data_IF_615243746185
#
_entry.id   IF_615243746185
#
_cell.length_a   1.000
_cell.length_b   1.000
_cell.length_c   1.000
_cell.angle_alpha   90.00
_cell.angle_beta   90.00
_cell.angle_gamma   90.00
#
_symmetry.space_group_name_H-M   'P 1'
#
loop_
_entity.id
_entity.type
_entity.pdbx_description
1 polymer ?
#
# COMPACT_ATOMS: atom_id res chain seq x y z
N UNK A 1 -19.31 45.30 3.82
CA UNK A 1 -18.55 43.92 2.98
C UNK A 1 -17.46 43.57 3.77
N UNK A 2 -16.52 44.64 4.51
CA UNK A 2 -14.92 44.37 4.96
C UNK A 2 -15.22 43.32 6.12
N UNK A 3 -16.34 43.75 7.13
CA UNK A 3 -16.50 42.80 8.78
C UNK A 3 -16.75 41.27 8.29
N UNK A 4 -17.33 40.96 6.87
CA UNK A 4 -17.92 39.87 6.78
C UNK A 4 -16.84 38.79 6.43
N UNK A 5 -15.76 39.15 6.02
CA UNK A 5 -14.76 38.55 5.12
C UNK A 5 -13.36 38.23 6.23
N UNK A 6 -13.28 39.74 7.23
CA UNK A 6 -12.57 39.68 8.62
C UNK A 6 -13.21 38.39 9.61
N UNK A 7 -14.25 37.95 9.76
CA UNK A 7 -15.11 37.39 10.83
C UNK A 7 -15.21 35.57 10.07
N UNK A 8 -14.74 35.95 8.85
CA UNK A 8 -14.48 34.33 8.21
C UNK A 8 -13.68 33.91 7.61
N UNK A 9 -12.27 34.90 7.72
CA UNK A 9 -10.71 34.41 7.99
C UNK A 9 -10.81 33.90 9.51
N UNK A 10 -11.38 34.80 10.19
CA UNK A 10 -10.95 34.67 11.60
C UNK A 10 -11.45 32.66 11.97
N UNK A 11 -12.69 32.47 11.74
CA UNK A 11 -13.22 31.23 11.51
C UNK A 11 -12.55 30.30 11.42
N UNK A 12 -11.81 30.69 10.01
CA UNK A 12 -11.31 29.76 8.99
C UNK A 12 -9.14 29.21 9.68
N UNK A 13 -8.90 30.26 10.07
CA UNK A 13 -8.14 30.10 11.25
C UNK A 13 -8.05 29.13 12.21
N UNK A 14 -9.60 29.48 13.11
CA UNK A 14 -9.63 28.88 14.26
C UNK A 14 -9.63 27.91 14.06
N UNK A 15 -10.41 27.06 12.65
CA UNK A 15 -10.54 25.76 12.29
C UNK A 15 -9.25 24.72 11.84
N UNK A 16 -8.10 25.59 11.28
CA UNK A 16 -7.05 25.21 11.08
C UNK A 16 -5.93 24.47 12.59
N UNK A 17 -6.37 25.85 13.32
CA UNK A 17 -5.44 25.82 14.49
C UNK A 17 -5.78 24.47 15.55
N UNK A 18 -7.35 24.65 15.34
CA UNK A 18 -8.30 22.80 16.19
C UNK A 18 -8.03 21.96 15.33
N UNK A 19 -7.16 22.16 14.25
CA UNK A 19 -6.57 20.76 13.69
C UNK A 19 -5.21 20.53 13.79
N UNK A 20 -4.64 21.18 14.53
CA UNK A 20 -2.95 21.22 14.81
C UNK A 20 -2.24 21.93 13.40
N UNK A 21 -2.66 22.91 12.39
CA UNK A 21 -1.93 23.43 11.53
C UNK A 21 -1.63 24.80 11.83
N UNK A 22 -0.66 25.05 11.76
CA UNK A 22 -0.08 26.57 11.96
C UNK A 22 -0.27 27.30 10.94
N UNK A 23 -1.04 28.04 11.19
CA UNK A 23 -1.25 29.02 9.64
C UNK A 23 -0.04 30.56 9.69
N UNK A 24 0.47 30.43 10.49
CA UNK A 24 1.47 31.39 9.96
C UNK A 24 2.66 30.82 10.04
N UNK A 25 3.09 29.88 9.34
CA UNK A 25 4.42 29.10 9.02
C UNK A 25 4.12 29.16 7.70
N UNK A 26 5.30 29.94 7.57
CA UNK A 26 5.74 30.62 5.92
C UNK A 26 6.30 29.07 5.20
N UNK A 27 6.16 28.09 5.06
CA UNK A 27 6.93 26.96 4.68
C UNK A 27 5.66 26.44 3.88
N UNK A 28 5.89 26.51 2.65
CA UNK A 28 4.59 26.19 1.95
C UNK A 28 4.81 24.41 1.21
N UNK A 29 5.96 23.72 1.98
CA UNK A 29 6.19 22.83 1.76
C UNK A 29 5.93 21.40 2.36
N UNK A 30 4.83 22.04 3.34
CA UNK A 30 4.19 20.64 4.69
C UNK A 30 2.82 20.38 4.71
N UNK A 31 2.38 20.70 3.42
CA UNK A 31 0.74 20.45 3.41
C UNK A 31 0.55 18.72 2.50
N UNK A 32 1.34 18.71 1.78
CA UNK A 32 1.28 17.28 0.59
C UNK A 32 2.20 15.34 1.17
N UNK A 33 2.55 15.98 2.24
CA UNK A 33 3.63 14.76 3.64
C UNK A 33 2.31 13.89 4.26
N UNK A 34 0.90 14.25 4.14
CA UNK A 34 -0.17 13.66 4.90
C UNK A 34 -1.32 13.74 4.04
N UNK A 35 -1.27 14.28 2.25
CA UNK A 35 -2.08 13.57 1.82
C UNK A 35 -2.20 12.06 1.95
N UNK A 36 -2.77 11.44 2.00
CA UNK A 36 -2.96 9.66 2.03
C UNK A 36 -3.63 9.65 0.56
N UNK A 37 -2.29 9.76 -0.48
CA UNK A 37 -2.59 10.31 -1.93
C UNK A 37 -2.94 8.30 -2.05
N UNK A 38 -4.10 7.74 -1.86
CA UNK A 38 -4.39 6.96 -3.21
C UNK A 38 -3.62 5.39 -2.19
N UNK A 39 -5.02 4.57 -1.55
CA UNK A 39 -4.47 3.28 -1.31
C UNK A 39 -3.48 2.58 -1.66
N UNK A 40 -2.83 2.62 -1.09
CA UNK A 40 -1.39 1.66 -2.06
C UNK A 40 -2.22 0.39 -2.94
N UNK A 41 -2.04 0.22 -3.87
CA UNK A 41 -2.72 -0.98 -4.68
C UNK A 41 -1.54 -2.40 -4.60
N UNK A 42 -2.55 -2.81 -2.97
CA UNK A 42 -1.45 -3.84 -2.72
C UNK A 42 -1.78 -5.17 -3.52
N UNK A 43 -0.71 -6.30 -3.54
CA UNK A 43 -1.03 -7.37 -4.49
C UNK A 43 -1.90 -8.40 -4.33
N UNK A 44 -2.61 -8.66 -4.65
CA UNK A 44 -3.58 -9.71 -4.68
C UNK A 44 -3.48 -11.23 -5.17
N UNK A 45 -2.44 -11.28 -5.98
CA UNK A 45 -2.22 -12.94 -6.40
C UNK A 45 -0.59 -12.91 -6.26
N UNK A 46 -0.09 -14.29 -6.07
CA UNK A 46 1.17 -14.76 -6.57
C UNK A 46 1.84 -14.26 -7.66
N UNK A 47 3.15 -14.03 -7.64
CA UNK A 47 3.62 -14.23 -9.33
C UNK A 47 4.15 -15.58 -9.66
N UNK A 48 4.42 -16.44 -8.30
CA UNK A 48 5.00 -17.62 -9.34
C UNK A 48 3.38 -18.46 -9.15
N UNK A 49 2.54 -18.66 -8.75
CA UNK A 49 1.91 -19.71 -8.81
C UNK A 49 0.66 -18.88 -9.44
N UNK A 50 0.73 -17.37 -9.66
CA UNK A 50 -0.54 -16.34 -9.78
C UNK A 50 -2.31 -17.12 -9.46
N UNK A 51 -2.43 -17.24 -8.23
CA UNK A 51 -3.01 -17.61 -7.56
C UNK A 51 -3.56 -16.54 -6.35
N UNK A 52 -4.62 -16.90 -5.45
CA UNK A 52 -4.25 -15.99 -4.03
C UNK A 52 -3.22 -16.58 -3.12
N UNK A 53 -2.87 -15.45 -2.21
CA UNK A 53 -2.01 -15.69 -1.20
C UNK A 53 -1.98 -16.78 -0.24
N UNK A 54 -1.17 -17.99 -0.04
CA UNK A 54 -1.12 -18.87 0.85
C UNK A 54 0.18 -18.37 1.60
N UNK A 55 0.02 -18.27 3.18
CA UNK A 55 0.54 -17.55 3.50
C UNK A 55 1.84 -17.03 3.02
N UNK A 56 1.74 -15.50 2.75
CA UNK A 56 2.09 -14.62 2.16
C UNK A 56 3.87 -14.12 2.86
N UNK A 57 4.65 -14.00 2.37
CA UNK A 57 5.69 -13.37 2.26
C UNK A 57 6.41 -12.03 1.64
N UNK A 58 7.06 -11.21 2.36
CA UNK A 58 7.64 -10.25 1.48
C UNK A 58 9.29 -10.43 1.68
N UNK A 59 9.44 -10.29 0.80
CA UNK A 59 11.40 -10.23 0.41
C UNK A 59 12.04 -9.29 0.88
N UNK A 60 13.17 -8.73 0.81
CA UNK A 60 14.41 -7.91 0.88
C UNK A 60 14.13 -6.39 -0.06
N UNK A 61 13.51 -7.14 -1.34
CA UNK A 61 13.43 -6.29 -2.89
C UNK A 61 12.03 -5.85 -2.45
N UNK A 62 10.75 -6.09 -1.55
CA UNK A 62 9.70 -5.90 -1.18
C UNK A 62 8.61 -6.64 -2.44
N UNK A 63 8.47 -7.65 -2.78
CA UNK A 63 7.79 -8.73 -3.91
C UNK A 63 7.25 -9.55 -2.61
N UNK A 64 6.08 -9.99 -3.36
CA UNK A 64 5.10 -11.19 -2.42
C UNK A 64 5.14 -11.85 -3.27
N UNK A 65 4.86 -13.36 -2.36
CA UNK A 65 5.06 -14.36 -2.82
C UNK A 65 4.01 -15.35 -1.48
N UNK A 66 3.60 -16.60 -1.96
CA UNK A 66 3.44 -17.53 -1.11
C UNK A 66 4.92 -18.32 -0.38
N UNK A 67 4.74 -18.50 0.96
CA UNK A 67 5.63 -19.20 1.63
C UNK A 67 6.32 -20.59 0.99
N UNK A 68 5.81 -21.32 0.03
CA UNK A 68 5.77 -22.45 -0.32
C UNK A 68 6.83 -22.45 -1.49
N UNK A 69 6.10 -21.27 -2.60
CA UNK A 69 6.34 -20.83 -3.80
C UNK A 69 7.46 -20.33 -3.76
N UNK A 70 8.14 -19.46 -2.56
CA UNK A 70 9.42 -18.55 -2.71
C UNK A 70 10.42 -19.28 -2.13
N UNK A 71 10.33 -20.37 -1.62
CA UNK A 71 10.91 -21.40 -1.22
C UNK A 71 11.25 -22.36 -1.91
N UNK A 72 10.78 -22.99 -2.97
CA UNK A 72 10.81 -24.07 -4.21
C UNK A 72 11.42 -23.19 -5.36
N UNK A 73 11.71 -21.98 -5.46
CA UNK A 73 12.40 -20.98 -6.46
C UNK A 73 13.84 -20.70 -5.52
N UNK A 74 13.61 -20.49 -4.54
CA UNK A 74 15.25 -20.60 -3.54
C UNK A 74 15.89 -21.56 -3.66
N UNK A 75 14.81 -22.54 -3.52
CA UNK A 75 16.40 -24.22 -3.68
C UNK A 75 17.27 -24.14 -4.87
N UNK A 76 16.10 -23.53 -6.16
CA UNK A 76 16.65 -23.26 -7.86
C UNK A 76 17.18 -22.71 -7.55
N UNK A 77 17.20 -21.14 -7.09
CA UNK A 77 17.70 -20.09 -7.82
C UNK A 77 17.97 -18.67 -6.45
N UNK A 78 18.81 -18.21 -6.21
CA UNK A 78 18.90 -17.42 -4.74
C UNK A 78 18.39 -15.97 -5.41
N UNK A 79 17.61 -15.84 -6.01
CA UNK A 79 17.42 -14.32 -6.57
C UNK A 79 15.93 -14.15 -6.83
N UNK A 80 15.15 -13.20 -7.09
CA UNK A 80 13.74 -12.60 -6.73
C UNK A 80 13.25 -12.75 -8.34
N UNK A 81 11.72 -13.84 -8.10
CA UNK A 81 11.60 -13.91 -9.73
C UNK A 81 11.31 -13.01 -10.40
N UNK A 82 10.78 -11.72 -9.68
CA UNK A 82 10.42 -10.14 -10.23
C UNK A 82 11.44 -9.24 -10.64
N UNK A 83 12.40 -9.07 -9.64
CA UNK A 83 13.25 -8.44 -9.75
C UNK A 83 14.52 -8.73 -10.44
N UNK A 84 14.83 -9.71 -10.17
CA UNK A 84 16.55 -10.73 -9.76
C UNK A 84 17.63 -10.36 -9.01
N UNK A 85 16.95 -9.39 -7.86
CA UNK A 85 17.77 -9.06 -6.83
C UNK A 85 18.18 -10.30 -5.75
N UNK A 86 18.88 -10.74 -5.57
CA UNK A 86 19.39 -11.77 -4.47
C UNK A 86 18.81 -11.61 -3.45
N UNK A 87 18.26 -12.70 -2.79
CA UNK A 87 17.00 -12.77 -1.44
C UNK A 87 17.96 -13.16 -0.25
N UNK A 88 18.90 -13.17 -0.09
CA UNK A 88 20.17 -13.53 0.68
C UNK A 88 18.73 -14.49 1.80
N UNK A 89 18.39 -14.96 1.78
CA UNK A 89 17.65 -16.03 2.65
C UNK A 89 16.58 -15.75 3.43
N UNK A 90 16.29 -14.39 3.57
CA UNK A 90 15.18 -13.49 4.41
C UNK A 90 14.10 -13.12 3.77
N UNK A 91 13.08 -13.75 4.71
CA UNK A 91 11.40 -14.19 3.95
C UNK A 91 10.88 -13.52 5.19
N UNK A 92 10.34 -12.30 5.40
CA UNK A 92 9.28 -11.53 6.58
C UNK A 92 8.12 -11.75 6.47
N UNK A 93 7.48 -11.78 7.17
CA UNK A 93 5.35 -12.14 7.19
C UNK A 93 5.33 -10.36 7.08
N UNK A 94 4.13 -10.56 5.63
CA UNK A 94 4.00 -8.90 5.10
C UNK A 94 2.83 -8.39 5.72
N UNK A 95 3.00 -7.73 7.46
CA UNK A 95 1.82 -7.54 8.07
C UNK A 95 1.14 -6.30 7.32
N UNK A 96 1.42 -5.04 6.66
CA UNK A 96 1.24 -4.54 5.74
C UNK A 96 -0.11 -5.23 4.83
N UNK A 97 0.04 -6.31 4.35
CA UNK A 97 -0.85 -7.22 3.24
C UNK A 97 -1.61 -8.27 4.16
N UNK A 98 -1.00 -8.53 5.10
CA UNK A 98 -2.49 -9.37 6.14
C UNK A 98 -3.03 -8.65 6.85
N UNK A 99 -3.01 -7.34 6.87
CA UNK A 99 -3.88 -6.26 7.80
C UNK A 99 -4.83 -5.68 6.78
N UNK A 100 -4.74 -5.38 5.06
CA UNK A 100 -5.43 -5.01 3.79
C UNK A 100 -6.06 -6.34 3.74
N UNK A 101 -5.66 -7.59 3.40
CA UNK A 101 -6.64 -8.69 3.24
C UNK A 101 -7.56 -9.23 4.26
N UNK A 102 -7.26 -8.93 5.76
CA UNK A 102 -8.13 -8.90 6.65
C UNK A 102 -9.95 -7.87 6.39
N UNK A 103 -9.21 -6.74 6.26
CA UNK A 103 -9.81 -5.55 5.90
C UNK A 103 -10.76 -5.95 4.43
N UNK A 104 -10.47 -7.01 3.53
CA UNK A 104 -11.32 -6.80 2.10
C UNK A 104 -12.00 -8.23 2.42
N UNK A 105 -11.99 -9.08 3.27
CA UNK A 105 -12.73 -10.21 3.21
C UNK A 105 -11.56 -11.53 2.73
N UNK A 106 -10.18 -11.51 3.10
CA UNK A 106 -9.21 -12.25 2.96
C UNK A 106 -8.45 -12.51 1.52
N UNK A 107 -7.70 -13.52 1.63
CA UNK A 107 -6.82 -13.44 0.32
C UNK A 107 -7.42 -14.09 -1.07
N UNK A 108 -8.33 -14.83 -0.39
CA UNK A 108 -9.22 -15.60 -1.71
C UNK A 108 -10.32 -14.26 -1.87
N UNK A 109 -10.54 -13.62 -1.39
CA UNK A 109 -11.78 -12.55 -1.67
C UNK A 109 -10.79 -11.91 -2.56
N UNK A 110 -9.61 -11.07 -2.42
CA UNK A 110 -9.03 -10.19 -2.66
C UNK A 110 -8.67 -10.96 -3.95
N UNK A 111 -8.00 -11.83 -4.64
CA UNK A 111 -7.45 -12.76 -5.77
C UNK A 111 -9.15 -12.69 -6.71
N UNK A 112 -10.19 -13.18 -6.30
CA UNK A 112 -11.65 -13.14 -7.28
C UNK A 112 -11.96 -12.08 -7.32
N UNK A 113 -12.20 -10.68 -6.52
CA UNK A 113 -12.43 -9.32 -7.11
C UNK A 113 -11.50 -9.20 -8.28
N UNK A 114 -10.37 -8.97 -8.09
CA UNK A 114 -9.45 -8.66 -9.14
C UNK A 114 -9.04 -9.90 -10.34
N UNK A 115 -9.90 -10.99 -10.44
CA UNK A 115 -9.39 -11.80 -11.43
C UNK A 115 -11.27 -11.62 -12.65
N UNK A 116 -12.20 -10.32 -12.43
CA UNK A 116 -13.52 -10.24 -12.91
C UNK A 116 -12.83 -9.32 -13.64
N UNK A 117 -11.56 -8.21 -13.38
CA UNK A 117 -11.72 -7.08 -14.08
C UNK A 117 -10.73 -7.50 -15.07
N UNK A 118 -9.92 -8.23 -15.28
CA UNK A 118 -9.14 -8.50 -16.40
C UNK A 118 -9.98 -9.07 -17.55
N UNK A 119 -11.10 -9.67 -17.64
CA UNK A 119 -11.64 -10.04 -19.23
C UNK A 119 -12.19 -8.68 -19.91
N UNK A 120 -11.20 -8.03 -20.62
CA UNK A 120 -11.95 -6.99 -21.48
C UNK A 120 -10.59 -6.21 -22.34
N UNK A 121 -10.09 -7.15 -23.03
CA UNK A 121 -9.51 -6.55 -24.33
C UNK A 121 -9.45 -7.62 -25.14
N UNK A 122 -10.35 -7.31 -26.34
CA UNK A 122 -10.51 -8.41 -27.52
C UNK A 122 -9.51 -7.47 -29.04
#
# INVERSE_FOLDING_TARGET
QMEQEWDAQQKKRKELISMGLNPDADDAEEADKYRVDKEEEMPYACHICRGAFKEPVITVCRHYFCAGCITQSYEEKPFCPICGKHMAGVFNAPRKLEVYAKTHGGFKALFLKNSEEGADDG
#
